data_IF_661594866503
#
_entry.id   IF_661594866503
#
_cell.length_a   1.000
_cell.length_b   1.000
_cell.length_c   1.000
_cell.angle_alpha   90.00
_cell.angle_beta   90.00
_cell.angle_gamma   90.00
#
_symmetry.space_group_name_H-M   'P 1'
#
loop_
_entity.id
_entity.type
_entity.pdbx_description
1 polymer ?
#
# COMPACT_ATOMS: atom_id res chain seq x y z
N UNK A 1 -14.91 7.45 10.47
CA UNK A 1 -14.52 6.28 9.85
C UNK A 1 -15.84 5.60 9.71
N UNK A 2 -16.20 5.86 8.57
CA UNK A 2 -17.47 5.25 8.37
C UNK A 2 -17.26 3.73 7.90
N UNK A 3 -18.32 2.64 8.11
CA UNK A 3 -18.25 1.45 7.04
C UNK A 3 -17.89 0.44 8.30
N UNK A 4 -17.73 0.27 9.54
CA UNK A 4 -17.90 -1.13 10.14
C UNK A 4 -16.95 -2.31 10.37
N UNK A 5 -16.10 -1.86 9.00
CA UNK A 5 -15.37 -2.95 8.74
C UNK A 5 -13.89 -3.16 9.39
N UNK A 6 -13.83 -4.47 10.19
CA UNK A 6 -13.19 -4.31 10.98
C UNK A 6 -12.11 -5.53 10.50
N UNK A 7 -12.46 -6.52 9.60
CA UNK A 7 -11.60 -7.84 9.32
C UNK A 7 -12.18 -9.13 9.73
N UNK A 8 -13.82 -8.59 10.35
CA UNK A 8 -14.45 -9.84 11.11
C UNK A 8 -14.76 -11.11 9.90
N UNK A 9 -15.10 -12.00 10.15
CA UNK A 9 -15.57 -13.30 9.04
C UNK A 9 -17.10 -12.97 8.72
N UNK A 10 -17.59 -12.60 7.67
CA UNK A 10 -19.35 -12.38 7.25
C UNK A 10 -19.37 -11.02 7.00
N UNK A 11 -18.05 -10.45 6.94
CA UNK A 11 -18.28 -8.63 6.68
C UNK A 11 -17.60 -8.17 5.30
N UNK A 12 -18.54 -7.28 4.50
CA UNK A 12 -18.12 -7.13 3.51
C UNK A 12 -16.90 -6.06 3.10
N UNK A 13 -15.85 -6.33 2.36
CA UNK A 13 -14.81 -5.16 1.90
C UNK A 13 -15.72 -3.92 1.72
N UNK A 14 -15.45 -2.50 1.62
CA UNK A 14 -15.86 -1.58 1.40
C UNK A 14 -15.51 -1.49 0.10
N UNK A 15 -15.71 -0.41 -0.75
CA UNK A 15 -15.62 0.07 -2.19
C UNK A 15 -14.11 0.92 -2.08
N UNK A 16 -12.83 -0.07 -2.21
CA UNK A 16 -11.63 1.18 -2.31
C UNK A 16 -11.35 1.22 -3.79
N UNK A 17 -12.26 2.28 -3.80
CA UNK A 17 -11.81 3.69 -5.00
C UNK A 17 -10.57 4.06 -5.23
N UNK A 18 -9.88 4.79 -6.05
CA UNK A 18 -8.82 5.31 -6.20
C UNK A 18 -8.74 6.52 -5.33
N UNK A 19 -9.87 7.51 -5.50
CA UNK A 19 -9.44 8.74 -4.58
C UNK A 19 -9.54 8.12 -3.28
N UNK A 20 -10.63 6.70 -2.71
CA UNK A 20 -10.51 6.57 -1.15
C UNK A 20 -9.11 6.52 -0.65
N UNK A 21 -8.61 5.18 -1.67
CA UNK A 21 -7.19 4.95 -1.46
C UNK A 21 -6.14 5.88 -1.26
N UNK A 22 -6.12 6.95 -2.11
CA UNK A 22 -5.40 8.19 -2.33
C UNK A 22 -5.38 8.79 -1.12
N UNK A 23 -6.77 9.26 -0.52
CA UNK A 23 -6.97 9.84 0.61
C UNK A 23 -6.35 9.45 2.23
N UNK A 24 -6.31 8.05 2.35
CA UNK A 24 -6.52 7.35 3.40
C UNK A 24 -4.71 7.11 3.27
N UNK A 25 -3.70 7.11 2.16
CA UNK A 25 -2.51 7.20 2.00
C UNK A 25 -2.14 8.21 2.47
N UNK A 26 -2.61 9.70 1.87
CA UNK A 26 -1.99 10.54 2.32
C UNK A 26 -2.75 11.07 3.99
N UNK A 27 -3.45 10.56 4.52
CA UNK A 27 -3.27 10.67 6.08
C UNK A 27 -2.00 10.04 6.87
N UNK A 28 -2.16 8.77 6.06
CA UNK A 28 -0.73 8.19 6.67
C UNK A 28 0.69 8.23 6.68
N UNK A 29 0.51 8.88 5.46
CA UNK A 29 1.35 9.75 5.09
C UNK A 29 1.97 10.52 6.07
N UNK A 30 0.90 11.68 6.02
CA UNK A 30 0.71 13.02 7.14
C UNK A 30 1.27 12.57 8.69
N UNK A 31 0.61 11.46 8.90
CA UNK A 31 0.78 10.97 9.77
C UNK A 31 2.19 10.68 10.35
N UNK A 32 2.94 9.28 9.59
CA UNK A 32 4.40 8.93 9.35
C UNK A 32 5.26 10.40 9.64
N UNK A 33 5.10 11.59 9.07
CA UNK A 33 5.76 12.67 8.87
C UNK A 33 5.85 13.31 10.39
N UNK A 34 4.70 13.35 10.93
CA UNK A 34 4.82 14.04 11.92
C UNK A 34 5.09 13.43 13.44
N UNK A 35 5.35 11.67 13.02
CA UNK A 35 5.65 10.74 14.00
C UNK A 35 7.10 10.99 13.84
N UNK A 36 7.62 10.68 12.63
CA UNK A 36 9.24 10.80 12.46
C UNK A 36 10.06 11.90 11.99
N UNK A 37 9.36 13.11 11.88
CA UNK A 37 10.26 14.36 11.83
C UNK A 37 10.46 14.10 9.61
N UNK A 38 10.53 13.24 9.49
CA UNK A 38 10.71 12.77 8.08
C UNK A 38 10.11 13.01 7.12
N UNK A 39 10.22 13.24 5.44
CA UNK A 39 9.55 13.17 4.03
C UNK A 39 9.13 11.76 4.15
N UNK A 40 8.11 11.58 3.78
CA UNK A 40 7.84 10.25 2.95
C UNK A 40 8.52 10.20 1.34
N UNK A 41 9.24 9.03 1.17
CA UNK A 41 9.44 9.26 -0.19
C UNK A 41 8.35 8.05 -0.93
N UNK A 42 7.62 8.24 -1.66
CA UNK A 42 6.76 7.47 -2.24
C UNK A 42 7.87 6.30 -3.14
N UNK A 43 7.60 5.21 -3.24
CA UNK A 43 8.22 4.64 -4.11
C UNK A 43 8.08 4.71 -5.45
N UNK A 44 8.67 4.41 -6.41
CA UNK A 44 8.61 4.25 -7.54
C UNK A 44 8.01 3.15 -8.27
N UNK A 45 7.10 3.74 -8.78
CA UNK A 45 6.37 2.52 -9.30
C UNK A 45 6.02 1.83 -10.76
N UNK A 46 7.20 3.20 -11.82
CA UNK A 46 7.46 2.17 -13.31
C UNK A 46 8.21 1.22 -13.04
N UNK A 47 8.02 0.66 -13.73
CA UNK A 47 8.15 -1.06 -14.47
C UNK A 47 8.03 -2.27 -13.32
N UNK A 48 7.14 -1.83 -12.45
CA UNK A 48 6.62 -2.62 -10.95
C UNK A 48 6.79 -4.23 -11.59
N UNK A 49 6.24 -4.33 -12.55
CA UNK A 49 5.74 -6.19 -12.86
C UNK A 49 7.07 -6.41 -13.36
N UNK A 50 7.89 -5.73 -14.26
CA UNK A 50 9.35 -6.21 -14.48
C UNK A 50 10.41 -6.38 -13.16
N UNK A 51 10.16 -5.72 -12.61
CA UNK A 51 10.66 -5.93 -10.78
C UNK A 51 10.47 -7.13 -9.99
N UNK A 52 9.22 -7.30 -10.21
CA UNK A 52 8.47 -8.44 -9.56
C UNK A 52 8.91 -9.69 -9.84
N UNK A 53 8.59 -9.81 -11.84
CA UNK A 53 9.14 -10.91 -12.28
C UNK A 53 10.84 -11.06 -11.96
N UNK A 54 11.71 -10.36 -12.11
CA UNK A 54 13.16 -9.93 -11.95
C UNK A 54 12.94 -11.03 -10.87
N UNK A 55 12.88 -10.61 -9.83
CA UNK A 55 13.17 -10.82 -8.23
C UNK A 55 12.43 -12.52 -8.13
N UNK A 56 11.56 -12.35 -8.47
CA UNK A 56 10.95 -14.34 -8.47
C UNK A 56 11.54 -15.08 -9.30
N UNK A 57 12.22 -14.71 -10.42
CA UNK A 57 13.18 -15.44 -11.65
C UNK A 57 14.74 -15.66 -10.57
N UNK A 58 15.18 -14.40 -10.13
CA UNK A 58 16.53 -14.54 -9.50
C UNK A 58 16.05 -15.66 -8.10
N UNK A 59 14.83 -15.52 -7.12
CA UNK A 59 15.13 -16.23 -6.38
C UNK A 59 15.03 -17.81 -6.88
N UNK A 60 14.14 -18.04 -7.62
CA UNK A 60 14.10 -19.25 -8.11
C UNK A 60 15.23 -20.15 -9.00
N UNK A 61 16.30 -19.46 -9.50
CA UNK A 61 17.26 -19.87 -10.04
C UNK A 61 18.37 -19.93 -9.23
N UNK A 62 18.49 -19.36 -7.75
CA UNK A 62 19.00 -19.27 -6.33
C UNK A 62 19.07 -20.41 -5.63
N UNK A 63 18.10 -21.47 -6.58
CA UNK A 63 17.47 -22.47 -5.13
C UNK A 63 18.01 -24.17 -5.92
#
# INVERSE_FOLDING_TARGET
>A
MDNGFQGQAGQQVPEMTDEYCLSVSERYIELYEKIVGEKFVKADTDNLESRIEKNINEYLQSR
#
